data_IF_705627740540
#
_entry.id   IF_705627740540
#
_cell.length_a   1.000
_cell.length_b   1.000
_cell.length_c   1.000
_cell.angle_alpha   90.00
_cell.angle_beta   90.00
_cell.angle_gamma   90.00
#
_symmetry.space_group_name_H-M   'P 1'
#
loop_
_entity.id
_entity.type
_entity.pdbx_description
1 polymer ?
#
# COMPACT_ATOMS: atom_id res chain seq x y z
N UNK A 1 -2.14 2.19 15.78
CA UNK A 1 -1.31 1.38 14.98
C UNK A 1 -0.10 1.37 15.59
N UNK A 2 0.56 0.29 15.80
CA UNK A 2 1.95 -0.54 16.06
C UNK A 2 3.50 0.26 15.94
N UNK A 3 4.30 0.53 16.78
CA UNK A 3 5.01 1.46 16.66
C UNK A 3 6.20 0.60 15.32
N UNK A 4 5.68 -0.30 14.57
CA UNK A 4 6.60 -0.39 13.51
C UNK A 4 6.37 -0.10 12.33
N UNK A 5 4.84 0.35 12.52
CA UNK A 5 4.43 0.52 11.31
C UNK A 5 4.63 2.24 10.64
N UNK A 6 5.27 2.47 10.03
CA UNK A 6 6.22 3.69 9.42
C UNK A 6 5.24 4.60 8.35
N UNK A 7 4.08 3.78 7.74
CA UNK A 7 3.09 4.32 6.75
C UNK A 7 2.38 3.47 6.13
N UNK A 8 1.05 4.14 5.68
CA UNK A 8 0.37 3.22 5.19
C UNK A 8 -0.62 3.15 3.92
N UNK A 9 -0.56 2.11 3.20
CA UNK A 9 -1.53 1.63 1.81
C UNK A 9 -2.83 0.98 1.97
N UNK A 10 -3.08 0.83 1.04
CA UNK A 10 -4.64 1.26 1.33
C UNK A 10 -4.76 0.29 -0.36
N UNK A 11 -5.73 -1.28 -0.30
CA UNK A 11 -6.13 -2.02 -1.14
C UNK A 11 -7.56 -1.61 -0.92
N UNK A 12 -8.12 -1.52 -2.71
CA UNK A 12 -9.56 -2.00 -2.47
C UNK A 12 -10.15 -2.22 -3.91
N UNK A 13 -11.38 -3.45 -3.84
CA UNK A 13 -11.68 -3.99 -4.39
C UNK A 13 -13.05 -3.41 -4.69
N UNK A 14 -13.76 -3.52 -6.04
CA UNK A 14 -14.87 -2.93 -6.44
C UNK A 14 -15.53 -4.00 -6.43
N UNK A 15 -17.07 -4.00 -6.15
CA UNK A 15 -17.80 -5.16 -6.38
C UNK A 15 -19.14 -3.82 -6.55
N UNK A 16 -20.40 -5.18 -7.38
CA UNK A 16 -21.61 -4.87 -7.81
C UNK A 16 -22.46 -3.99 -6.27
N UNK A 17 -22.09 -4.08 -5.37
CA UNK A 17 -23.54 -4.06 -4.28
C UNK A 17 -21.81 -2.95 -3.44
N UNK A 18 -20.86 -3.09 -3.46
CA UNK A 18 -19.77 -2.58 -1.84
C UNK A 18 -18.50 -2.30 -2.65
N UNK A 19 -17.46 -1.65 -1.87
CA UNK A 19 -16.18 -1.37 -2.27
C UNK A 19 -15.61 -2.11 -0.79
N UNK A 20 -15.02 -3.18 -1.05
CA UNK A 20 -14.02 -3.80 0.27
C UNK A 20 -12.86 -3.11 0.34
N UNK A 21 -12.18 -2.26 1.25
CA UNK A 21 -11.04 -2.00 1.12
C UNK A 21 -10.36 -2.08 2.85
N UNK A 22 -8.94 -2.86 2.73
CA UNK A 22 -7.99 -3.20 3.72
C UNK A 22 -6.89 -2.10 3.64
N UNK A 23 -6.44 -1.49 5.17
CA UNK A 23 -5.52 -0.70 5.10
C UNK A 23 -4.55 -1.16 5.76
N UNK A 24 -2.83 -1.23 5.67
CA UNK A 24 -2.19 -2.05 5.57
C UNK A 24 -1.18 -1.16 5.97
N UNK A 25 -0.32 -0.93 7.54
CA UNK A 25 0.68 -0.26 7.32
C UNK A 25 2.12 -1.31 7.11
N UNK A 26 2.76 -0.61 7.07
CA UNK A 26 4.04 -1.39 6.69
C UNK A 26 5.39 -0.87 7.28
N UNK A 27 6.05 -1.39 7.78
CA UNK A 27 7.59 -1.49 8.68
C UNK A 27 8.79 -1.56 7.64
N UNK A 28 10.05 -1.27 8.41
CA UNK A 28 11.14 -1.89 7.86
C UNK A 28 11.37 -3.30 7.49
N UNK A 29 12.03 -3.74 6.40
CA UNK A 29 11.59 -5.04 6.02
C UNK A 29 10.13 -5.70 5.30
N UNK A 30 9.87 -4.58 5.00
CA UNK A 30 7.70 -5.11 4.72
C UNK A 30 7.29 -5.97 5.40
N UNK A 31 7.33 -5.37 6.83
CA UNK A 31 6.97 -5.90 8.08
C UNK A 31 5.47 -5.35 7.87
N UNK A 32 4.32 -6.03 8.45
CA UNK A 32 2.87 -5.22 8.30
C UNK A 32 2.19 -5.69 9.06
N UNK A 33 1.19 -5.31 9.22
CA UNK A 33 0.08 -4.85 9.68
C UNK A 33 -1.80 -4.64 9.18
N UNK A 34 -2.49 -5.68 9.43
CA UNK A 34 -3.67 -5.30 9.08
C UNK A 34 -3.96 -4.60 10.12
N UNK A 35 -4.37 -2.87 9.80
CA UNK A 35 -4.81 -1.57 10.41
C UNK A 35 -6.68 -1.54 10.47
N UNK A 36 -7.11 -2.00 9.55
CA UNK A 36 -8.83 -1.65 8.86
C UNK A 36 -9.08 -2.19 8.28
N UNK A 37 -10.59 -2.69 8.00
CA UNK A 37 -11.11 -3.41 7.19
C UNK A 37 -12.34 -2.55 6.94
N UNK A 38 -12.51 -1.86 5.98
CA UNK A 38 -13.95 -1.10 5.90
C UNK A 38 -14.42 -2.22 4.60
N UNK A 39 -16.00 -1.93 4.50
CA UNK A 39 -17.09 -2.44 3.71
C UNK A 39 -17.57 -1.16 3.57
N UNK A 40 -17.83 -0.12 2.40
CA UNK A 40 -18.74 0.66 1.96
C UNK A 40 -19.66 -0.07 1.45
N UNK A 41 -20.61 0.63 1.64
CA UNK A 41 -21.53 0.18 1.28
C UNK A 41 -22.49 0.53 -0.14
N UNK A 42 -23.04 -0.01 -0.95
CA UNK A 42 -23.06 0.45 -2.41
C UNK A 42 -21.94 0.24 -3.46
N UNK A 43 -22.32 0.05 -4.67
CA UNK A 43 -21.47 -0.29 -5.73
C UNK A 43 -20.96 0.85 -6.42
N UNK A 44 -20.05 0.83 -7.03
CA UNK A 44 -20.17 1.94 -8.53
C UNK A 44 -20.75 2.45 -8.79
N UNK A 45 -22.27 2.60 -9.32
CA UNK A 45 -23.18 3.14 -9.50
C UNK A 45 -23.54 4.49 -8.08
N UNK A 46 -23.23 4.49 -7.27
CA UNK A 46 -23.56 4.79 -5.81
C UNK A 46 -22.62 6.22 -5.62
N UNK A 47 -22.98 7.28 -6.38
CA UNK A 47 -22.20 8.73 -5.86
C UNK A 47 -21.84 8.57 -3.86
N UNK A 48 -22.62 7.96 -3.35
CA UNK A 48 -21.96 8.18 -2.03
C UNK A 48 -21.08 7.32 -1.51
N UNK A 49 -20.85 5.83 -2.04
CA UNK A 49 -20.00 5.36 -2.08
C UNK A 49 -18.78 6.04 -2.50
N UNK A 50 -18.47 6.51 -3.72
CA UNK A 50 -17.21 7.27 -4.06
C UNK A 50 -17.22 8.60 -3.13
N UNK A 51 -18.43 8.91 -2.30
CA UNK A 51 -18.10 9.73 -1.41
C UNK A 51 -17.32 9.72 -0.20
N UNK A 52 -17.53 8.35 -0.10
CA UNK A 52 -17.12 7.76 1.59
C UNK A 52 -15.55 7.23 1.21
N UNK A 53 -15.26 6.73 0.00
CA UNK A 53 -14.16 6.33 -0.41
C UNK A 53 -13.34 7.17 -0.26
N UNK A 54 -13.75 8.66 -0.89
CA UNK A 54 -13.08 9.93 -0.29
C UNK A 54 -12.14 10.53 0.57
N UNK A 55 -13.98 9.97 1.28
CA UNK A 55 -13.50 10.83 2.98
C UNK A 55 -12.70 9.29 3.87
N UNK A 56 -12.63 8.12 3.52
CA UNK A 56 -11.34 7.26 3.90
C UNK A 56 -9.99 7.64 3.36
N UNK A 57 -9.71 8.52 2.17
CA UNK A 57 -8.24 8.99 1.72
C UNK A 57 -8.10 9.78 3.12
N UNK A 58 -8.82 10.75 3.47
CA UNK A 58 -8.64 11.79 4.66
C UNK A 58 -8.43 10.97 6.24
N UNK A 59 -8.87 10.11 5.66
CA UNK A 59 -8.77 9.62 7.64
C UNK A 59 -7.48 9.02 8.06
N UNK A 60 -7.36 9.71 9.52
CA UNK A 60 -6.13 9.48 9.85
C UNK A 60 -6.22 8.69 11.22
N UNK A 61 -5.18 7.73 11.15
CA UNK A 61 -5.12 6.20 12.05
C UNK A 61 -3.99 6.52 12.89
N UNK A 62 -4.68 6.60 14.90
CA UNK A 62 -3.34 6.86 15.44
C UNK A 62 -2.02 6.22 15.40
N UNK A 63 -0.96 6.32 15.48
CA UNK A 63 0.31 5.57 16.40
C UNK A 63 0.67 5.59 17.20
N UNK A 64 0.90 4.14 17.86
CA UNK A 64 1.36 4.32 19.56
C UNK A 64 2.88 5.24 20.05
N UNK A 65 3.57 5.57 18.71
CA UNK A 65 4.63 6.75 19.09
C UNK A 65 4.05 8.39 19.20
N UNK A 66 2.23 8.70 18.90
CA UNK A 66 1.66 9.68 19.34
C UNK A 66 1.24 10.25 17.79
N UNK A 67 2.22 10.17 16.74
CA UNK A 67 2.09 10.69 15.45
C UNK A 67 0.13 10.06 14.99
N UNK A 68 -0.16 10.83 13.93
CA UNK A 68 -1.48 10.19 13.25
C UNK A 68 -0.49 10.21 11.52
N UNK A 69 -1.36 8.85 11.07
CA UNK A 69 -0.58 8.88 9.65
C UNK A 69 -2.44 8.83 9.02
N UNK A 70 -2.12 8.51 7.37
CA UNK A 70 -2.73 8.85 6.46
C UNK A 70 -2.60 7.70 5.34
N UNK A 71 -3.69 7.13 4.66
CA UNK A 71 -3.26 6.66 3.89
C UNK A 71 -2.42 7.15 2.33
N UNK A 72 -1.07 6.65 2.68
CA UNK A 72 -0.27 7.31 1.54
C UNK A 72 -0.16 6.99 0.37
N UNK A 73 -0.85 5.82 -0.16
CA UNK A 73 -1.27 5.38 -1.54
C UNK A 73 -2.57 4.51 -1.65
N UNK A 74 -3.53 4.33 -1.97
CA UNK A 74 -4.86 3.93 -2.66
C UNK A 74 -4.63 2.92 -3.96
N UNK A 75 -4.25 1.41 -4.13
CA UNK A 75 -4.38 1.27 -5.38
C UNK A 75 -6.03 0.08 -5.03
N UNK A 76 -6.81 0.65 -6.25
CA UNK A 76 -7.83 0.54 -6.57
C UNK A 76 -7.98 -0.15 -7.44
N UNK A 77 -8.64 -1.59 -7.97
CA UNK A 77 -9.04 -2.58 -8.96
C UNK A 77 -9.88 -1.77 -9.95
N UNK A 78 -9.52 -2.57 -11.19
CA UNK A 78 -10.77 -1.82 -12.61
C UNK A 78 -11.17 -2.84 -12.90
N UNK A 79 -11.34 -3.78 -12.21
CA UNK A 79 -12.15 -5.01 -13.12
C UNK A 79 -13.60 -5.16 -13.14
N UNK A 80 -14.07 -4.66 -12.19
CA UNK A 80 -15.49 -5.04 -12.63
C UNK A 80 -16.34 -3.57 -13.05
N UNK A 81 -15.86 -1.90 -12.42
CA UNK A 81 -16.20 -0.68 -13.20
C UNK A 81 -15.21 0.17 -13.70
N UNK A 82 -14.09 -0.42 -14.66
CA UNK A 82 -12.69 0.62 -14.62
C UNK A 82 -13.37 2.30 -14.99
N UNK A 83 -14.59 2.71 -16.19
CA UNK A 83 -14.81 3.59 -16.18
C UNK A 83 -15.01 4.44 -14.85
N UNK A 84 -15.33 4.25 -14.13
CA UNK A 84 -15.95 4.64 -12.59
C UNK A 84 -14.45 4.80 -12.10
N UNK A 85 -13.98 3.97 -11.59
CA UNK A 85 -12.46 4.14 -11.24
C UNK A 85 -11.71 5.12 -11.48
N UNK A 86 -11.82 5.06 -13.06
CA UNK A 86 -10.78 5.97 -13.60
C UNK A 86 -10.99 7.51 -13.07
N UNK A 87 -12.88 7.77 -13.56
CA UNK A 87 -12.95 9.29 -13.34
C UNK A 87 -12.85 9.52 -11.95
N UNK A 88 -13.20 8.83 -11.05
CA UNK A 88 -13.04 8.76 -9.22
C UNK A 88 -11.40 9.40 -9.32
N UNK A 89 -10.64 8.55 -9.67
CA UNK A 89 -9.27 8.42 -9.19
C UNK A 89 -8.78 9.75 -9.80
N UNK A 90 -9.20 10.40 -11.13
CA UNK A 90 -8.28 11.49 -11.45
C UNK A 90 -8.73 12.55 -10.51
N UNK A 91 -10.19 12.64 -9.94
CA UNK A 91 -10.09 13.75 -8.86
C UNK A 91 -9.29 13.62 -7.70
N UNK A 92 -8.89 12.66 -7.46
CA UNK A 92 -8.48 12.33 -5.90
C UNK A 92 -7.11 12.33 -6.78
N UNK A 93 -6.32 12.47 -7.53
CA UNK A 93 -4.67 12.84 -8.14
C UNK A 93 -4.09 11.20 -8.15
N UNK A 94 -2.87 11.54 -8.95
CA UNK A 94 -2.56 10.25 -9.20
C UNK A 94 -1.43 10.05 -8.18
N UNK A 95 -0.84 11.08 -7.23
CA UNK A 95 -0.27 10.42 -6.32
C UNK A 95 -0.41 9.65 -4.76
N UNK A 96 -1.81 9.89 -4.77
CA UNK A 96 -2.86 9.26 -3.84
C UNK A 96 -3.09 7.78 -3.90
N UNK A 97 -3.55 7.61 -5.48
CA UNK A 97 -4.69 6.71 -5.81
C UNK A 97 -4.16 6.51 -6.44
N UNK A 98 -4.12 4.81 -7.37
CA UNK A 98 -3.29 4.19 -7.82
C UNK A 98 -4.66 3.10 -8.91
N UNK A 99 -5.31 3.51 -9.73
CA UNK A 99 -5.72 2.24 -10.83
C UNK A 99 -5.13 1.05 -11.11
N UNK A 100 -5.25 0.07 -10.43
CA UNK A 100 -4.47 -1.39 -10.96
C UNK A 100 -5.91 -2.15 -11.67
N UNK A 101 -4.95 -2.92 -12.84
CA UNK A 101 -5.41 -3.76 -13.15
C UNK A 101 -4.75 -5.24 -12.77
N UNK A 102 -5.43 -6.12 -12.29
CA UNK A 102 -4.28 -7.56 -11.95
C UNK A 102 -4.14 -8.28 -13.26
N UNK A 103 -3.33 -9.19 -13.28
CA UNK A 103 -3.10 -10.13 -14.34
C UNK A 103 -2.01 -11.15 -13.50
N UNK A 104 -2.96 -12.09 -14.66
CA UNK A 104 -1.89 -13.66 -13.89
C UNK A 104 -0.96 -14.03 -14.66
N UNK A 105 0.02 -15.12 -13.51
CA UNK A 105 0.85 -15.70 -14.18
C UNK A 105 2.13 -15.15 -14.31
N UNK A 106 3.10 -16.31 -13.89
CA UNK A 106 4.70 -15.94 -13.42
C UNK A 106 5.59 -15.21 -14.16
N UNK A 107 5.68 -15.21 -15.45
CA UNK A 107 6.33 -14.52 -16.76
C UNK A 107 6.19 -13.07 -16.96
N UNK A 108 6.15 -12.28 -15.85
CA UNK A 108 6.30 -10.71 -15.56
C UNK A 108 7.75 -10.69 -15.17
N UNK A 109 8.34 -9.94 -16.17
CA UNK A 109 9.57 -9.38 -15.39
C UNK A 109 10.14 -8.37 -14.39
N UNK A 110 8.61 -7.99 -14.17
CA UNK A 110 8.49 -7.16 -13.32
C UNK A 110 6.99 -7.10 -12.10
N UNK A 111 6.94 -7.22 -10.64
CA UNK A 111 5.81 -7.30 -9.84
C UNK A 111 4.70 -6.36 -10.13
N UNK A 112 5.38 -4.93 -10.60
CA UNK A 112 4.35 -4.26 -10.93
C UNK A 112 4.71 -3.12 -12.58
N UNK A 113 4.19 -2.98 -13.37
CA UNK A 113 5.04 -2.05 -14.58
C UNK A 113 3.63 -1.24 -14.68
N UNK A 114 4.41 0.16 -15.25
CA UNK A 114 3.40 1.26 -15.93
C UNK A 114 3.97 2.57 -15.03
N UNK A 115 2.97 3.56 -15.20
CA UNK A 115 1.57 3.54 -15.36
C UNK A 115 1.41 3.96 -16.97
N UNK A 116 0.64 3.13 -17.50
CA UNK A 116 0.45 3.16 -18.87
C UNK A 116 -0.93 4.19 -18.86
N UNK A 117 -1.09 4.96 -19.96
CA UNK A 117 -1.95 6.19 -20.25
C UNK A 117 -3.09 5.59 -21.22
N UNK A 118 -4.47 5.67 -20.05
CA UNK A 118 -5.92 4.67 -21.01
C UNK A 118 -6.55 5.72 -20.88
N UNK A 119 -7.57 5.61 -21.80
CA UNK A 119 -8.65 6.96 -21.69
C UNK A 119 -9.84 6.57 -20.33
N UNK A 120 -9.91 7.72 -20.17
CA UNK A 120 -11.39 7.92 -19.65
C UNK A 120 -12.50 8.39 -20.04
N UNK A 121 -14.03 8.01 -19.22
CA UNK A 121 -14.76 8.53 -19.87
C UNK A 121 -15.29 9.63 -18.60
N UNK A 122 -15.90 10.97 -18.98
CA UNK A 122 -16.03 11.97 -17.89
C UNK A 122 -17.31 12.60 -18.35
N UNK A 123 -18.47 12.63 -17.94
CA UNK A 123 -19.81 13.23 -18.05
C UNK A 123 -19.78 13.01 -19.62
N UNK A 124 -19.90 11.81 -20.41
CA UNK A 124 -20.25 11.40 -21.82
C UNK A 124 -19.33 12.18 -22.41
N UNK A 125 -17.94 12.40 -21.89
CA UNK A 125 -16.96 12.99 -23.00
C UNK A 125 -15.51 12.09 -22.87
N UNK A 126 -15.25 11.41 -23.72
CA UNK A 126 -14.05 10.78 -23.81
C UNK A 126 -12.79 11.33 -23.54
N UNK A 127 -12.27 11.13 -22.67
CA UNK A 127 -10.88 12.29 -22.37
C UNK A 127 -9.48 11.12 -23.16
N UNK A 128 -8.92 11.61 -23.55
CA UNK A 128 -7.19 10.79 -24.08
C UNK A 128 -6.43 10.62 -22.81
N UNK A 129 -6.30 9.38 -23.35
CA UNK A 129 -4.71 9.42 -21.68
C UNK A 129 -5.28 10.04 -19.85
N UNK A 130 -6.82 9.61 -19.92
CA UNK A 130 -7.34 10.24 -18.54
C UNK A 130 -6.80 9.84 -17.50
N UNK A 131 -6.35 8.71 -17.23
CA UNK A 131 -6.23 7.86 -16.28
C UNK A 131 -4.74 6.77 -16.40
N UNK A 132 -4.28 6.84 -15.60
CA UNK A 132 -2.82 5.86 -14.76
C UNK A 132 -3.20 4.67 -14.42
N UNK A 133 -3.06 3.52 -15.52
CA UNK A 133 -3.48 2.30 -14.99
C UNK A 133 -2.19 1.97 -14.82
N UNK A 134 -2.05 1.02 -13.43
CA UNK A 134 -0.94 0.28 -13.03
C UNK A 134 -0.97 -1.48 -13.42
N UNK A 135 -0.43 -2.32 -13.99
CA UNK A 135 -1.01 -3.62 -14.31
C UNK A 135 0.24 -4.25 -12.59
N UNK A 136 -0.33 -4.99 -12.27
CA UNK A 136 0.00 -5.44 -11.14
C UNK A 136 0.07 -7.30 -11.22
N UNK A 137 0.98 -8.12 -11.20
CA UNK A 137 1.14 -9.40 -11.36
C UNK A 137 0.91 -10.27 -9.85
N UNK A 138 -0.53 -10.31 -10.07
CA UNK A 138 -1.13 -10.48 -8.49
C UNK A 138 -0.57 -11.61 -8.49
N UNK A 139 -0.13 -13.07 -9.22
CA UNK A 139 0.26 -14.42 -9.01
C UNK A 139 1.83 -14.34 -7.88
N UNK A 140 2.84 -12.73 -8.06
CA UNK A 140 4.15 -13.04 -7.54
C UNK A 140 3.91 -12.14 -6.24
N UNK A 141 3.08 -11.30 -6.22
CA UNK A 141 2.22 -10.84 -4.34
C UNK A 141 1.09 -11.71 -3.78
N UNK A 142 0.77 -12.91 -4.57
CA UNK A 142 0.10 -14.23 -3.58
C UNK A 142 1.29 -14.82 -2.95
N UNK A 143 1.64 -15.12 -3.90
CA UNK A 143 2.98 -16.38 -3.68
C UNK A 143 3.91 -16.00 -2.61
N UNK A 144 4.23 -14.09 -2.62
CA UNK A 144 5.11 -13.93 -1.55
C UNK A 144 4.05 -13.65 -0.15
N UNK A 145 2.60 -13.18 -0.45
CA UNK A 145 2.02 -13.14 0.97
C UNK A 145 1.82 -14.63 1.41
N UNK A 146 1.60 -15.67 0.71
CA UNK A 146 2.06 -16.79 1.04
C UNK A 146 2.92 -17.34 2.14
N UNK A 147 4.07 -16.82 1.20
CA UNK A 147 5.53 -17.18 2.13
C UNK A 147 5.56 -16.80 3.49
N UNK A 148 5.38 -14.90 3.48
CA UNK A 148 5.23 -14.30 4.46
C UNK A 148 4.25 -15.28 6.07
N UNK A 149 3.05 -15.35 5.18
CA UNK A 149 2.36 -16.81 6.25
C UNK A 149 2.94 -17.63 6.90
N UNK A 150 4.09 -18.00 6.33
CA UNK A 150 4.53 -19.56 6.52
C UNK A 150 5.94 -19.01 7.45
N UNK A 151 5.95 -17.70 7.72
CA UNK A 151 7.37 -17.33 8.46
C UNK A 151 7.44 -17.51 10.11
N UNK A 152 8.08 -17.90 11.03
CA UNK A 152 8.22 -18.64 12.19
C UNK A 152 7.91 -17.24 13.03
N UNK A 153 7.21 -17.43 13.56
CA UNK A 153 7.03 -15.90 14.75
C UNK A 153 8.25 -16.27 15.58
N UNK A 154 8.96 -15.06 16.31
CA UNK A 154 9.04 -15.35 17.91
C UNK A 154 8.40 -15.95 18.93
N UNK A 155 8.81 -16.74 19.76
CA UNK A 155 7.85 -16.76 20.85
C UNK A 155 7.99 -15.27 21.65
N UNK A 156 6.55 -15.38 23.10
CA UNK A 156 7.43 -13.96 23.84
C UNK A 156 8.58 -14.29 24.56
N UNK A 157 9.28 -15.30 25.02
CA UNK A 157 10.31 -15.67 25.38
C UNK A 157 11.78 -15.23 24.55
N UNK A 158 11.51 -15.21 23.51
CA UNK A 158 12.79 -15.21 22.34
C UNK A 158 12.53 -13.10 22.04
N UNK A 159 11.43 -12.68 21.97
CA UNK A 159 11.17 -11.57 22.35
C UNK A 159 11.44 -11.16 23.23
N UNK A 160 11.48 -11.60 24.84
CA UNK A 160 12.36 -11.07 25.71
C UNK A 160 13.79 -10.98 25.82
N UNK A 161 14.07 -11.59 25.16
CA UNK A 161 15.59 -11.51 24.70
C UNK A 161 16.15 -11.10 23.43
N UNK A 162 15.10 -10.40 23.00
CA UNK A 162 15.40 -9.06 22.07
C UNK A 162 15.45 -9.79 20.76
N UNK A 163 14.81 -10.89 20.28
CA UNK A 163 14.50 -11.54 18.93
C UNK A 163 13.67 -10.52 18.59
N UNK A 164 13.35 -10.12 17.17
CA UNK A 164 12.31 -9.30 16.21
C UNK A 164 11.92 -10.12 15.36
N UNK A 165 10.81 -10.11 15.33
CA UNK A 165 9.92 -10.58 13.61
C UNK A 165 10.72 -10.64 12.64
N UNK A 166 10.91 -11.59 11.63
CA UNK A 166 11.71 -11.66 10.41
C UNK A 166 10.95 -10.67 9.88
N UNK A 167 11.76 -10.67 8.51
CA UNK A 167 11.43 -9.72 7.50
C UNK A 167 10.34 -9.96 6.76
N UNK A 168 9.24 -9.13 6.43
CA UNK A 168 8.10 -9.85 5.86
C UNK A 168 6.60 -9.96 7.07
N UNK A 169 7.09 -10.27 8.20
CA UNK A 169 5.96 -10.75 9.15
C UNK A 169 4.75 -10.00 9.06
N UNK A 170 3.60 -10.57 8.83
CA UNK A 170 2.01 -10.04 9.24
C UNK A 170 1.50 -10.51 9.86
N UNK A 171 1.30 -9.07 10.67
CA UNK A 171 0.37 -9.19 12.08
C UNK A 171 -1.06 -8.99 11.49
N UNK A 172 -1.78 -9.92 11.99
CA UNK A 172 -3.20 -9.86 12.33
C UNK A 172 -3.91 -9.32 13.17
N UNK A 173 -5.18 -8.46 13.67
CA UNK A 173 -5.47 -7.82 15.01
C UNK A 173 -6.39 -8.98 15.04
N UNK A 174 -6.90 -8.59 16.26
CA UNK A 174 -7.95 -9.53 17.39
C UNK A 174 -8.90 -9.98 17.11
N UNK A 175 -9.71 -8.37 16.35
CA UNK A 175 -10.75 -8.12 15.75
C UNK A 175 -11.01 -8.58 14.34
N UNK A 176 -10.10 -9.24 13.57
CA UNK A 176 -10.41 -9.85 12.64
C UNK A 176 -11.22 -11.14 12.48
N UNK A 177 -12.55 -11.21 11.80
CA UNK A 177 -13.14 -12.33 12.25
C UNK A 177 -12.85 -13.43 10.69
N UNK A 178 -13.21 -14.77 11.56
CA UNK A 178 -12.78 -15.69 10.42
C UNK A 178 -13.77 -15.90 9.07
N UNK A 179 -14.12 -15.10 8.53
CA UNK A 179 -14.63 -15.45 7.29
C UNK A 179 -13.71 -14.24 6.56
N UNK A 180 -13.05 -12.93 7.01
CA UNK A 180 -12.26 -12.54 6.15
C UNK A 180 -10.69 -13.64 6.38
N UNK A 181 -10.41 -14.01 7.56
CA UNK A 181 -9.14 -15.30 7.40
C UNK A 181 -9.60 -16.01 6.33
N UNK A 182 -10.77 -16.84 6.32
CA UNK A 182 -10.92 -17.92 5.37
C UNK A 182 -10.46 -17.35 3.62
N UNK A 183 -11.09 -15.71 3.56
CA UNK A 183 -11.26 -15.42 2.23
C UNK A 183 -9.51 -14.43 2.04
N UNK A 184 -8.28 -14.33 3.08
CA UNK A 184 -7.50 -13.95 2.92
C UNK A 184 -6.52 -15.46 2.76
N UNK A 185 -6.92 -16.22 2.70
CA UNK A 185 -5.72 -17.44 2.29
C UNK A 185 -7.24 -18.51 1.49
N UNK A 186 -8.28 -17.81 0.65
CA UNK A 186 -9.05 -18.32 -0.20
C UNK A 186 -8.71 -19.24 -1.15
N UNK A 187 -7.38 -18.90 -1.94
CA UNK A 187 -6.70 -19.85 -2.75
C UNK A 187 -5.71 -20.49 -2.62
N UNK A 188 -5.00 -21.27 -3.77
CA UNK A 188 -3.76 -22.43 -3.52
C UNK A 188 -3.11 -22.10 -4.64
N UNK A 189 -2.11 -22.17 -4.84
CA UNK A 189 -1.27 -22.48 -5.61
C UNK A 189 -0.65 -24.28 -6.39
N UNK A 190 -1.20 -24.41 -7.29
CA UNK A 190 -1.35 -25.74 -8.16
C UNK A 190 -0.31 -25.71 -9.12
N UNK A 191 0.18 -26.84 -9.57
CA UNK A 191 0.46 -27.63 -10.48
C UNK A 191 -0.21 -27.85 -11.89
N UNK A 192 -0.98 -27.47 -12.79
CA UNK A 192 -1.54 -27.88 -13.67
C UNK A 192 -0.93 -28.34 -15.19
N UNK A 193 -1.38 -29.26 -15.40
CA UNK A 193 -0.80 -29.80 -16.83
C UNK A 193 -1.28 -29.16 -18.16
N UNK A 194 -1.43 -28.59 -18.75
CA UNK A 194 -1.70 -28.27 -20.46
C UNK A 194 -1.88 -29.21 -21.17
N UNK A 195 -3.11 -29.30 -22.26
CA UNK A 195 -3.47 -30.27 -23.25
C UNK A 195 -1.99 -30.57 -23.69
N UNK A 196 -0.97 -30.28 -23.86
CA UNK A 196 -0.29 -30.67 -24.44
C UNK A 196 0.94 -31.04 -23.64
N UNK A 197 1.13 -31.26 -22.44
CA UNK A 197 2.02 -31.51 -21.26
C UNK A 197 2.64 -31.11 -20.42
N UNK A 198 2.91 -29.81 -20.85
CA UNK A 198 3.57 -29.06 -20.29
C UNK A 198 2.92 -28.39 -18.59
N UNK A 199 4.01 -28.47 -17.63
CA UNK A 199 3.24 -28.02 -16.41
C UNK A 199 3.18 -26.22 -16.41
N UNK A 200 2.55 -26.29 -15.72
CA UNK A 200 2.20 -24.49 -15.14
C UNK A 200 1.78 -24.18 -13.91
N UNK A 201 2.39 -23.43 -13.18
CA UNK A 201 1.42 -22.82 -11.54
C UNK A 201 0.45 -22.13 -11.84
N UNK A 202 -0.64 -22.34 -11.46
CA UNK A 202 -1.93 -21.71 -11.61
C UNK A 202 -2.71 -21.59 -10.23
N UNK A 203 -3.04 -20.51 -10.07
CA UNK A 203 -4.01 -19.98 -8.80
C UNK A 203 -5.31 -20.47 -8.87
N UNK A 204 -5.72 -21.58 -7.96
CA UNK A 204 -6.65 -21.59 -7.79
C UNK A 204 -7.97 -21.34 -6.65
N UNK A 205 -8.83 -20.68 -6.49
CA UNK A 205 -10.02 -20.37 -5.89
C UNK A 205 -10.31 -21.46 -5.03
N UNK A 206 -10.47 -21.78 -3.65
CA UNK A 206 -10.85 -22.49 -2.88
C UNK A 206 -12.14 -22.59 -2.57
N UNK A 207 -13.04 -21.01 -2.28
CA UNK A 207 -13.97 -19.98 -2.23
C UNK A 207 -14.47 -19.44 -3.54
N UNK A 208 -16.01 -18.98 -3.28
CA UNK A 208 -16.05 -17.88 -4.31
C UNK A 208 -15.87 -16.85 -3.91
N UNK A 209 -15.63 -16.33 -2.42
CA UNK A 209 -15.17 -15.39 -2.08
C UNK A 209 -13.49 -15.26 -1.94
N UNK A 210 -13.11 -14.17 -1.95
CA UNK A 210 -11.64 -14.04 -2.10
C UNK A 210 -10.99 -12.84 -1.40
N UNK A 211 -11.72 -11.53 -1.92
CA UNK A 211 -11.71 -10.14 -1.31
C UNK A 211 -10.43 -9.34 -0.68
N UNK A 212 -10.41 -10.42 0.42
CA UNK A 212 -9.37 -10.28 1.24
C UNK A 212 -7.57 -10.37 0.77
N UNK A 213 -8.22 -11.18 0.47
CA UNK A 213 -6.30 -11.59 -0.60
C UNK A 213 -6.42 -10.39 -1.16
N UNK A 214 -7.05 -10.02 -2.18
CA UNK A 214 -7.06 -9.30 -3.54
C UNK A 214 -7.13 -7.96 -2.55
N UNK A 215 -7.49 -7.49 -1.84
CA UNK A 215 -7.35 -6.13 -1.25
C UNK A 215 -5.57 -5.94 -0.22
N UNK A 216 -5.22 -7.29 0.14
CA UNK A 216 -3.67 -7.69 0.62
C UNK A 216 -2.89 -7.20 -0.43
N UNK A 217 -3.42 -7.93 -1.52
CA UNK A 217 -2.58 -7.91 -3.12
C UNK A 217 -2.62 -6.65 -3.39
N UNK A 218 -3.49 -5.38 -3.60
CA UNK A 218 -3.52 -4.22 -4.12
C UNK A 218 -2.65 -3.42 -3.28
N UNK A 219 -3.11 -3.46 -1.06
CA UNK A 219 -2.20 -2.78 -0.55
C UNK A 219 -0.47 -2.82 -0.92
N UNK A 220 -0.16 -4.30 -0.88
CA UNK A 220 1.06 -4.15 -1.32
C UNK A 220 1.68 -3.88 -2.56
N UNK A 221 0.90 -3.88 -3.65
CA UNK A 221 1.40 -3.06 -5.16
C UNK A 221 1.23 -1.61 -5.01
N UNK A 222 0.59 -1.34 -3.84
CA UNK A 222 0.71 0.06 -3.60
C UNK A 222 2.12 1.01 -3.16
N UNK A 223 2.44 -0.29 -2.08
CA UNK A 223 3.39 -0.13 -1.34
C UNK A 223 5.24 -0.65 -1.81
N UNK A 224 4.84 -1.12 -3.08
CA UNK A 224 5.67 -1.38 -4.50
C UNK A 224 5.78 -0.03 -5.39
N UNK A 225 4.48 0.51 -5.78
CA UNK A 225 4.31 1.93 -6.37
C UNK A 225 5.06 2.84 -6.03
N UNK A 226 4.41 2.96 -4.45
CA UNK A 226 5.15 4.29 -3.75
C UNK A 226 6.85 3.66 -3.08
N UNK A 227 7.68 3.05 -4.00
CA UNK A 227 8.86 2.48 -4.23
C UNK A 227 9.60 2.10 -2.41
N UNK A 228 8.58 1.33 -2.03
CA UNK A 228 9.28 0.71 -0.35
C UNK A 228 10.40 -0.46 -0.96
N UNK A 229 10.07 -1.12 -2.10
CA UNK A 229 11.38 -2.29 -2.19
C UNK A 229 12.57 -2.22 -2.58
N UNK A 230 12.60 -0.47 -2.87
CA UNK A 230 13.51 0.34 -3.01
C UNK A 230 14.30 1.18 -2.87
N UNK A 231 13.51 1.67 -1.30
CA UNK A 231 14.23 3.05 -0.66
C UNK A 231 15.21 2.03 0.40
N UNK A 232 16.26 2.97 0.26
CA UNK A 232 17.88 3.09 0.61
C UNK A 232 17.26 3.26 2.44
N UNK A 233 18.20 2.51 3.53
CA UNK A 233 18.19 2.27 4.94
C UNK A 233 18.18 3.55 5.32
N UNK A 234 18.48 5.01 4.46
CA UNK A 234 18.39 6.15 5.26
C UNK A 234 16.84 6.83 4.79
N UNK A 235 16.02 6.12 4.25
CA UNK A 235 15.05 6.62 3.49
C UNK A 235 13.78 6.09 4.83
N UNK A 236 14.25 5.22 5.54
CA UNK A 236 13.25 4.41 6.40
C UNK A 236 13.46 4.75 7.55
N UNK A 237 14.90 5.18 8.02
CA UNK A 237 15.33 6.36 9.27
C UNK A 237 14.78 7.45 9.34
N UNK A 238 14.19 8.27 7.77
CA UNK A 238 13.60 9.54 8.20
C UNK A 238 11.77 9.12 8.14
N UNK A 239 11.06 7.59 7.95
CA UNK A 239 10.40 7.75 8.16
C UNK A 239 10.10 7.09 9.56
N UNK A 240 10.92 6.56 10.28
CA UNK A 240 11.23 6.51 11.92
C UNK A 240 10.96 7.69 12.60
N UNK A 241 12.15 8.81 12.13
CA UNK A 241 12.11 9.94 12.85
C UNK A 241 10.59 10.99 12.85
N UNK A 242 9.94 10.98 11.52
CA UNK A 242 8.96 11.28 11.25
C UNK A 242 7.85 11.05 12.52
N UNK A 243 8.08 10.03 12.94
CA UNK A 243 6.74 9.37 14.34
C UNK A 243 7.16 10.10 15.44
N UNK A 244 8.99 10.47 16.11
CA UNK A 244 9.29 11.02 16.97
C UNK A 244 8.84 12.60 16.71
N UNK A 245 9.14 12.92 15.73
CA UNK A 245 8.23 14.53 16.43
C UNK A 245 6.92 14.85 16.49
N UNK A 246 6.62 16.08 17.39
CA UNK A 246 5.70 16.28 18.24
C UNK A 246 4.54 16.77 16.92
N UNK A 247 3.34 15.95 16.78
CA UNK A 247 2.55 16.19 15.91
C UNK A 247 1.70 17.77 15.52
N UNK A 248 2.14 18.31 14.76
CA UNK A 248 1.59 19.48 14.32
C UNK A 248 0.48 19.18 13.32
N UNK A 249 -0.19 19.92 13.46
CA UNK A 249 -1.57 19.91 13.02
C UNK A 249 -1.36 19.92 11.03
N UNK A 250 -0.22 20.54 10.96
CA UNK A 250 -0.26 20.74 9.36
C UNK A 250 1.00 19.82 8.69
N UNK A 251 1.38 18.62 9.18
CA UNK A 251 2.22 17.62 8.85
C UNK A 251 2.25 16.46 9.15
N UNK A 252 1.07 15.44 8.58
CA UNK A 252 1.01 14.35 8.98
C UNK A 252 2.50 13.42 8.94
N UNK A 253 2.71 12.54 9.78
CA UNK A 253 3.38 11.57 9.80
C UNK A 253 3.28 10.40 8.50
N UNK A 254 4.42 9.76 8.46
CA UNK A 254 4.46 8.78 6.99
C UNK A 254 4.51 8.68 5.87
N UNK A 255 4.89 10.41 5.58
CA UNK A 255 5.29 10.88 4.19
C UNK A 255 6.26 10.74 3.06
N UNK A 256 6.32 9.42 2.71
CA UNK A 256 6.78 8.99 1.41
C UNK A 256 7.29 9.79 0.66
N UNK A 257 6.98 11.05 0.01
CA UNK A 257 7.14 11.93 -0.67
C UNK A 257 8.05 13.55 0.22
N UNK A 258 8.12 13.87 1.30
CA UNK A 258 8.46 14.84 2.31
C UNK A 258 9.58 14.69 1.28
N UNK A 259 9.66 16.44 1.04
CA UNK A 259 11.12 16.92 0.40
C UNK A 259 11.90 17.14 1.58
N UNK A 260 13.03 16.71 1.51
CA UNK A 260 14.06 16.48 2.57
C UNK A 260 14.14 17.89 3.32
N UNK A 261 14.04 18.40 4.36
CA UNK A 261 14.93 19.53 4.53
C UNK A 261 16.41 19.68 5.01
N UNK A 262 16.42 20.72 3.91
CA UNK A 262 18.05 21.17 3.77
C UNK A 262 18.06 21.16 4.91
N UNK A 263 19.90 20.69 5.17
CA UNK A 263 20.46 20.75 6.23
C UNK A 263 20.32 22.50 6.22
N UNK A 264 19.82 22.56 7.62
CA UNK A 264 19.90 23.89 8.74
C UNK A 264 21.50 24.12 8.40
N UNK A 265 22.43 24.88 7.38
CA UNK A 265 23.60 25.63 7.33
C UNK A 265 23.72 25.68 9.15
N UNK A 266 24.93 25.29 9.42
CA UNK A 266 25.56 25.62 10.89
C UNK A 266 25.71 27.12 10.58
N UNK A 267 25.13 27.48 12.17
CA UNK A 267 25.28 28.91 12.46
C UNK A 267 26.55 30.19 12.34
N UNK A 268 26.27 30.58 12.30
CA UNK A 268 26.93 31.88 11.67
C UNK A 268 28.50 31.29 12.72
N UNK A 269 29.62 31.20 12.46
CA UNK A 269 30.95 32.07 13.32
C UNK A 269 31.19 33.26 12.68
N UNK A 270 31.10 34.36 13.80
CA UNK A 270 31.86 35.81 14.40
C UNK A 270 32.88 35.03 14.73
N UNK A 271 34.55 34.94 14.14
CA UNK A 271 35.71 35.34 14.61
C UNK A 271 36.70 35.87 13.37
N UNK A 272 36.71 37.54 14.38
CA UNK A 272 37.96 38.38 14.27
C UNK A 272 39.28 38.16 13.42
N UNK A 273 38.96 38.79 12.29
CA UNK A 273 40.83 39.11 12.00
C UNK A 273 40.59 40.92 11.16
N UNK A 274 40.98 41.71 12.10
CA UNK A 274 40.89 42.88 11.53
C UNK A 274 43.10 43.41 11.71
N UNK A 275 43.52 43.46 10.65
CA UNK A 275 44.94 44.13 10.17
C UNK A 275 45.13 43.88 8.73
N UNK A 276 45.60 45.00 7.79
CA UNK A 276 46.14 45.92 7.94
C UNK A 276 46.99 46.25 6.93
N UNK A 277 46.51 47.40 5.89
CA UNK A 277 47.28 47.91 5.08
C UNK A 277 48.19 47.81 4.19
N UNK A 278 48.72 48.45 2.87
CA UNK A 278 49.35 48.44 1.42
C UNK A 278 48.98 47.77 0.33
N UNK A 279 48.28 48.20 -0.74
CA UNK A 279 48.90 49.15 -1.57
C UNK A 279 47.45 49.62 -2.58
#
# INVERSE_FOLDING_TARGET
MPAGGLFLTAGADVQKDRIEIDVWAWGRGLESWLVDHVVIEGGPDRHDAWSELTALLDRSWPHERGAHLRIARLAIDTGYEAPAVYAWSRAQGFAQVSPVKGVEGFNRSSPVSGPTFVDATEGGKRLRRGARLWTVAVSTFKAETYRFLRLARPTDEDMAEGAAFPPGSVHLPHWVENEWLKQFVAEQLVTVRTKRGFARLEWQKLRERNEALDCRVYARAAAWIAGADRWPDEKWRDLEDQLGAAPTDTDPAGQINRPGQAPQGKRRSDWLGRRGGWF
#
